data_IF_889175168738
#
_entry.id   IF_889175168738
#
_cell.length_a   1.000
_cell.length_b   1.000
_cell.length_c   1.000
_cell.angle_alpha   90.00
_cell.angle_beta   90.00
_cell.angle_gamma   90.00
#
_symmetry.space_group_name_H-M   'P 1'
#
loop_
_entity.id
_entity.type
_entity.pdbx_description
1 polymer ?
#
# COMPACT_ATOMS: atom_id res chain seq x y z
N UNK A 1 17.00 -21.53 46.35
CA UNK A 1 17.42 -20.86 45.70
C UNK A 1 16.59 -20.86 44.44
N UNK A 2 16.13 -19.65 43.84
CA UNK A 2 14.60 -20.00 42.75
C UNK A 2 15.59 -19.30 40.76
N UNK A 3 16.12 -20.11 40.37
CA UNK A 3 16.28 -19.50 39.17
C UNK A 3 15.64 -19.07 38.12
N UNK A 4 15.22 -17.48 38.22
CA UNK A 4 14.46 -17.05 37.41
C UNK A 4 15.25 -16.89 36.31
N UNK A 5 14.64 -17.66 35.32
CA UNK A 5 15.07 -17.74 33.75
C UNK A 5 14.20 -16.73 32.89
N UNK A 6 15.33 -15.77 32.85
CA UNK A 6 14.45 -14.54 32.13
C UNK A 6 14.40 -14.39 30.47
N UNK A 7 13.44 -15.14 30.00
CA UNK A 7 12.72 -15.32 28.79
C UNK A 7 13.31 -13.37 28.53
N UNK A 8 14.66 -13.56 27.88
CA UNK A 8 14.71 -12.23 26.91
C UNK A 8 14.18 -12.46 25.62
N UNK A 9 12.59 -12.03 25.44
CA UNK A 9 12.04 -12.38 24.29
C UNK A 9 13.10 -11.75 23.08
N UNK A 10 13.65 -11.95 22.21
CA UNK A 10 14.86 -12.05 21.09
C UNK A 10 13.48 -11.56 20.43
N UNK A 11 13.45 -10.71 19.41
CA UNK A 11 12.89 -10.40 18.51
C UNK A 11 12.90 -11.00 17.15
N UNK A 12 11.97 -12.18 17.30
CA UNK A 12 11.81 -13.15 15.72
C UNK A 12 12.86 -12.39 14.79
N UNK A 13 14.13 -12.75 14.55
CA UNK A 13 14.53 -12.43 13.11
C UNK A 13 14.24 -13.46 12.07
N UNK A 14 13.30 -13.08 11.09
CA UNK A 14 12.85 -13.57 10.13
C UNK A 14 13.71 -14.12 9.43
N UNK A 15 13.92 -15.12 9.02
CA UNK A 15 14.54 -16.01 8.24
C UNK A 15 14.09 -15.45 6.43
N UNK A 16 15.52 -15.26 5.57
CA UNK A 16 15.24 -15.14 4.63
C UNK A 16 14.32 -15.63 3.53
N UNK A 17 14.42 -16.95 3.94
CA UNK A 17 13.47 -18.20 3.19
C UNK A 17 11.69 -17.59 3.82
N UNK A 18 11.38 -17.05 4.99
CA UNK A 18 10.27 -16.41 5.50
C UNK A 18 9.70 -15.14 5.07
N UNK A 19 10.68 -14.10 5.09
CA UNK A 19 10.56 -13.32 3.91
C UNK A 19 10.40 -13.66 2.21
N UNK A 20 10.71 -14.38 1.82
CA UNK A 20 10.03 -14.67 0.88
C UNK A 20 8.97 -15.32 0.52
N UNK A 21 8.51 -15.87 1.70
CA UNK A 21 6.98 -16.52 1.87
C UNK A 21 6.01 -15.28 2.12
N UNK A 22 6.61 -14.51 2.88
CA UNK A 22 5.82 -13.14 3.12
C UNK A 22 5.44 -12.63 1.58
N UNK A 23 6.65 -12.33 0.73
CA UNK A 23 6.25 -11.77 -0.50
C UNK A 23 5.76 -12.73 -1.60
N UNK A 24 5.52 -14.01 -1.53
CA UNK A 24 4.56 -14.38 -2.13
C UNK A 24 3.05 -14.76 -2.15
N UNK A 25 2.69 -14.03 -0.58
CA UNK A 25 1.35 -14.06 0.08
C UNK A 25 0.68 -12.63 -0.56
N UNK A 26 1.71 -11.48 -1.11
CA UNK A 26 1.45 -10.67 -1.67
C UNK A 26 -0.35 -11.00 -2.93
N UNK A 27 -1.12 -10.10 -2.87
CA UNK A 27 -2.01 -10.64 -3.66
C UNK A 27 -2.20 -10.28 -5.13
N UNK A 28 -2.80 -10.90 -5.93
CA UNK A 28 -2.75 -10.60 -7.12
C UNK A 28 -3.72 -9.35 -7.07
N UNK A 29 -3.36 -8.46 -8.09
CA UNK A 29 -3.99 -7.11 -8.60
C UNK A 29 -4.23 -6.97 -10.39
N UNK A 30 -5.47 -7.11 -10.46
CA UNK A 30 -6.00 -7.38 -12.27
C UNK A 30 -6.49 -6.01 -12.36
N UNK A 31 -6.33 -5.01 -11.44
CA UNK A 31 -7.17 -3.59 -12.32
C UNK A 31 -8.80 -3.69 -12.21
N UNK A 32 -9.03 -4.43 -11.57
CA UNK A 32 -10.86 -5.00 -11.38
C UNK A 32 -11.24 -4.65 -9.83
N UNK A 33 -12.47 -4.56 -9.63
CA UNK A 33 -13.26 -3.95 -8.49
C UNK A 33 -12.84 -4.95 -7.62
N UNK A 34 -12.36 -6.20 -7.71
CA UNK A 34 -12.52 -6.66 -6.92
C UNK A 34 -11.35 -6.88 -5.77
N UNK A 35 -9.88 -6.07 -5.55
CA UNK A 35 -8.90 -5.59 -4.79
C UNK A 35 -8.40 -4.55 -5.50
N UNK A 36 -8.54 -3.63 -3.91
CA UNK A 36 -8.23 -2.34 -4.02
C UNK A 36 -6.51 -1.81 -4.14
N UNK A 37 -6.67 -1.36 -5.33
CA UNK A 37 -5.20 -0.84 -5.59
C UNK A 37 -4.14 -0.07 -4.74
N UNK A 38 -4.79 0.12 -3.76
CA UNK A 38 -4.50 1.11 -2.16
C UNK A 38 -3.68 -0.52 -1.43
N UNK A 39 -4.35 -1.66 -1.28
CA UNK A 39 -4.00 -2.16 -0.79
C UNK A 39 -3.19 -2.96 -1.28
N UNK A 40 -2.90 -3.39 -2.76
CA UNK A 40 -1.93 -3.94 -3.08
C UNK A 40 -0.84 -3.18 -2.87
N UNK A 41 -0.85 -1.61 -3.28
CA UNK A 41 0.71 -0.70 -3.24
C UNK A 41 1.00 -0.83 -1.67
N UNK A 42 0.55 -1.15 -0.42
CA UNK A 42 0.69 -1.22 1.08
C UNK A 42 1.31 -2.63 0.81
N UNK A 43 0.92 -3.57 0.49
CA UNK A 43 1.43 -4.63 0.23
C UNK A 43 3.28 -4.78 -0.05
N UNK A 44 3.20 -4.58 -1.41
CA UNK A 44 4.27 -4.10 -2.00
C UNK A 44 5.33 -3.12 -1.29
N UNK A 45 4.80 -1.90 -0.63
CA UNK A 45 5.92 -0.85 0.35
C UNK A 45 6.21 -1.50 1.36
N UNK A 46 5.46 -3.06 2.14
CA UNK A 46 5.49 -3.48 3.43
C UNK A 46 6.54 -4.66 2.74
N UNK A 47 6.56 -5.46 1.64
CA UNK A 47 7.88 -6.53 1.67
C UNK A 47 9.02 -5.91 0.78
N UNK A 48 9.09 -4.83 0.00
CA UNK A 48 9.90 -4.71 -0.97
C UNK A 48 11.37 -4.06 -0.35
N UNK A 49 10.96 -2.97 1.19
CA UNK A 49 11.73 -2.65 1.34
C UNK A 49 12.85 -3.91 2.08
N UNK A 50 12.62 -4.50 2.77
CA UNK A 50 12.85 -5.65 3.54
C UNK A 50 13.95 -6.36 2.60
N UNK A 51 14.64 -6.23 1.63
CA UNK A 51 15.25 -6.62 0.79
C UNK A 51 16.10 -5.93 0.06
N UNK A 52 16.43 -4.38 0.64
CA UNK A 52 16.66 -3.21 0.23
C UNK A 52 18.50 -3.51 0.03
N UNK A 53 18.97 -4.24 1.48
CA UNK A 53 20.57 -4.22 1.54
C UNK A 53 20.72 -5.32 0.23
N UNK A 54 20.34 -6.26 -0.41
CA UNK A 54 20.33 -7.21 -1.27
C UNK A 54 20.18 -6.83 -2.73
N UNK A 55 20.62 -5.96 -3.77
CA UNK A 55 20.22 -5.71 -4.74
C UNK A 55 19.91 -6.48 -5.82
N UNK A 56 20.61 -8.07 -5.61
CA UNK A 56 20.05 -9.42 -6.19
C UNK A 56 18.69 -9.67 -5.86
N UNK A 57 18.36 -9.81 -4.72
CA UNK A 57 17.01 -10.06 -4.27
C UNK A 57 16.39 -9.10 -4.23
N UNK A 58 16.21 -8.07 -3.81
CA UNK A 58 15.43 -7.42 -4.18
C UNK A 58 15.05 -7.42 -5.40
N UNK A 59 15.75 -7.24 -6.86
CA UNK A 59 15.44 -7.28 -8.41
C UNK A 59 14.72 -8.52 -8.28
N UNK A 60 14.95 -9.86 -7.71
CA UNK A 60 14.27 -10.98 -7.80
C UNK A 60 12.76 -10.68 -7.24
N UNK A 61 12.55 -10.50 -6.10
CA UNK A 61 11.57 -9.98 -5.51
C UNK A 61 10.78 -8.84 -6.35
N UNK A 62 11.43 -8.27 -7.07
CA UNK A 62 10.57 -6.91 -7.79
C UNK A 62 9.80 -8.10 -8.79
N UNK A 63 10.63 -8.22 -9.79
CA UNK A 63 9.93 -9.34 -11.05
C UNK A 63 9.24 -10.38 -10.26
N UNK A 64 9.69 -11.42 -9.51
CA UNK A 64 8.95 -12.90 -9.24
C UNK A 64 7.72 -12.34 -8.71
N UNK A 65 7.80 -11.98 -7.47
CA UNK A 65 6.92 -11.55 -6.76
C UNK A 65 5.65 -10.15 -6.36
N UNK A 66 6.20 -8.99 -7.33
CA UNK A 66 5.92 -7.73 -7.21
C UNK A 66 4.86 -8.01 -9.17
N UNK A 67 6.35 -7.84 -9.99
CA UNK A 67 5.29 -7.88 -11.65
C UNK A 67 4.79 -8.72 -12.06
N UNK A 68 5.12 -10.05 -11.44
CA UNK A 68 4.31 -10.90 -11.83
C UNK A 68 2.55 -11.15 -11.19
N UNK A 69 2.15 -10.63 -10.26
CA UNK A 69 1.45 -10.37 -9.21
C UNK A 69 0.01 -9.44 -9.86
N UNK A 70 0.94 -8.82 -10.94
CA UNK A 70 0.04 -7.39 -11.49
C UNK A 70 -0.72 -8.62 -13.22
N UNK A 71 -2.01 -8.14 -12.98
CA UNK A 71 -2.48 -9.31 -14.06
C UNK A 71 -3.56 -8.68 -14.81
N UNK A 72 -4.32 -9.04 -15.51
CA UNK A 72 -5.55 -8.44 -16.16
C UNK A 72 -4.88 -7.38 -16.70
N UNK A 73 -5.91 -6.15 -16.85
CA UNK A 73 -6.22 -5.03 -17.27
C UNK A 73 -4.70 -3.90 -17.11
N UNK A 74 -4.65 -4.83 -15.56
CA UNK A 74 -2.99 -3.76 -15.13
C UNK A 74 -1.98 -4.43 -15.95
N UNK A 75 -2.06 -5.59 -15.95
CA UNK A 75 -0.77 -6.12 -16.90
C UNK A 75 -0.25 -5.42 -18.13
N UNK A 76 -1.16 -4.65 -18.62
CA UNK A 76 -0.84 -4.39 -20.23
C UNK A 76 -0.10 -2.44 -19.46
N UNK A 77 -0.27 -1.99 -18.72
CA UNK A 77 -0.16 -1.14 -18.24
C UNK A 77 1.32 -0.71 -18.30
N UNK A 78 2.35 -2.20 -17.55
CA UNK A 78 2.80 -2.74 -16.75
C UNK A 78 3.97 -3.11 -17.99
N UNK A 79 3.40 -3.78 -18.63
CA UNK A 79 4.08 -4.18 -20.15
C UNK A 79 4.90 -2.88 -21.09
N UNK A 80 3.66 -1.81 -20.71
CA UNK A 80 4.13 -0.70 -21.57
C UNK A 80 5.59 0.00 -21.21
N UNK A 81 5.93 -0.49 -19.72
CA UNK A 81 6.96 0.33 -19.38
C UNK A 81 7.77 -0.35 -19.76
N UNK A 82 8.07 -1.77 -20.11
CA UNK A 82 9.24 -2.15 -20.33
C UNK A 82 9.78 -3.47 -19.39
N UNK A 83 11.20 -4.23 -19.63
CA UNK A 83 11.31 -4.84 -18.78
C UNK A 83 12.42 -4.06 -17.32
N UNK A 84 12.68 -3.25 -17.59
CA UNK A 84 13.74 -2.08 -16.44
C UNK A 84 12.61 -1.43 -15.69
N UNK A 85 11.29 -1.38 -15.61
CA UNK A 85 10.23 -0.88 -15.14
C UNK A 85 10.46 -1.05 -13.96
N UNK A 86 10.97 0.58 -12.92
CA UNK A 86 11.13 0.33 -11.41
C UNK A 86 9.85 0.49 -10.96
N UNK A 87 9.89 0.04 -9.38
CA UNK A 87 8.24 -0.07 -8.59
C UNK A 87 7.71 1.41 -8.56
N UNK A 88 8.71 2.37 -8.73
CA UNK A 88 8.30 4.01 -8.42
C UNK A 88 6.96 4.18 -10.04
N UNK A 89 7.68 4.17 -10.40
CA UNK A 89 7.19 4.04 -12.30
C UNK A 89 6.35 2.49 -12.15
N UNK A 90 6.18 1.96 -12.00
CA UNK A 90 4.67 1.16 -12.29
C UNK A 90 3.51 1.65 -11.23
N UNK A 91 4.32 1.94 -9.76
CA UNK A 91 2.90 2.82 -8.73
C UNK A 91 2.34 4.20 -9.71
N UNK A 92 3.03 4.47 -10.29
CA UNK A 92 2.89 5.82 -10.80
C UNK A 92 1.95 5.50 -12.02
N UNK A 93 2.25 4.71 -12.52
CA UNK A 93 1.19 3.92 -14.06
C UNK A 93 -0.14 3.62 -12.95
N UNK A 94 -0.15 2.57 -12.19
CA UNK A 94 -1.26 1.92 -11.69
C UNK A 94 -2.36 2.90 -11.18
N UNK A 95 -2.02 4.18 -10.58
CA UNK A 95 -2.21 4.87 -10.12
C UNK A 95 -3.25 6.18 -10.87
N UNK A 96 -2.31 6.82 -11.66
CA UNK A 96 -2.54 7.14 -12.99
C UNK A 96 -4.17 6.80 -13.86
N UNK A 97 -4.08 5.24 -14.01
CA UNK A 97 -4.82 4.57 -14.88
C UNK A 97 -6.16 3.86 -14.11
N UNK A 98 -6.02 3.33 -12.49
CA UNK A 98 -7.08 2.40 -12.09
C UNK A 98 -7.13 3.48 -11.23
N UNK A 99 -6.79 4.65 -10.41
CA UNK A 99 -6.89 5.56 -9.49
C UNK A 99 -6.24 4.96 -7.80
N UNK A 100 -6.56 5.63 -6.71
CA UNK A 100 -6.99 5.09 -5.54
C UNK A 100 -7.93 5.45 -4.97
N UNK A 101 -8.70 4.60 -4.64
CA UNK A 101 -9.70 4.57 -3.81
C UNK A 101 -9.51 5.04 -2.15
N UNK A 102 -10.00 6.47 -1.89
CA UNK A 102 -9.83 6.75 -1.16
C UNK A 102 -10.22 5.92 0.39
N UNK A 103 -9.21 5.67 1.52
CA UNK A 103 -9.54 4.66 2.54
C UNK A 103 -10.89 4.94 3.32
N UNK A 104 -11.76 4.06 3.74
CA UNK A 104 -12.84 4.46 4.33
C UNK A 104 -12.38 5.10 5.87
N UNK A 105 -11.27 5.30 6.29
CA UNK A 105 -10.86 6.58 7.40
C UNK A 105 -10.83 7.70 6.85
N UNK A 106 -10.60 7.95 5.77
CA UNK A 106 -10.01 9.45 4.66
C UNK A 106 -11.56 9.85 4.49
N UNK A 107 -12.53 8.73 3.90
CA UNK A 107 -14.04 9.40 3.60
C UNK A 107 -14.96 9.74 4.93
N UNK A 108 -14.69 9.06 5.83
CA UNK A 108 -15.37 9.07 7.13
C UNK A 108 -14.49 11.08 7.78
N UNK A 109 -13.24 11.10 7.81
CA UNK A 109 -12.67 12.33 8.18
C UNK A 109 -13.09 13.24 7.20
N UNK A 110 -13.46 13.31 5.89
CA UNK A 110 -14.11 14.38 5.61
C UNK A 110 -15.40 14.33 5.22
N UNK A 111 -15.94 13.21 5.33
CA UNK A 111 -17.39 13.96 6.26
C UNK A 111 -17.54 14.45 7.36
N UNK A 112 -17.37 13.94 8.22
CA UNK A 112 -17.10 14.89 9.29
C UNK A 112 -16.83 16.21 9.07
N UNK A 113 -15.75 16.72 8.55
CA UNK A 113 -14.84 17.83 8.32
C UNK A 113 -15.98 18.42 7.44
N UNK A 114 -16.89 17.98 6.32
CA UNK A 114 -17.76 18.61 5.66
C UNK A 114 -19.07 19.15 6.58
N UNK A 115 -19.36 18.32 7.15
CA UNK A 115 -20.67 18.94 8.58
C UNK A 115 -20.45 20.05 9.01
N UNK A 116 -18.59 20.10 9.92
CA UNK A 116 -18.83 20.90 10.62
C UNK A 116 -18.38 22.63 10.16
N UNK A 117 -18.15 22.26 8.51
CA UNK A 117 -18.33 23.59 7.89
C UNK A 117 -19.30 24.38 7.58
N UNK A 118 -20.65 23.41 7.29
CA UNK A 118 -21.62 24.07 7.30
C UNK A 118 -22.61 24.23 7.90
N UNK A 119 -21.73 24.10 9.51
CA UNK A 119 -22.50 24.52 10.55
C UNK A 119 -22.21 26.49 10.82
N UNK A 120 -22.08 27.15 9.95
CA UNK A 120 -21.87 28.52 10.23
C UNK A 120 -23.25 28.99 10.74
N UNK A 121 -23.62 29.42 11.62
CA UNK A 121 -24.94 30.12 11.72
C UNK A 121 -25.64 31.68 10.78
N UNK A 122 -26.23 31.06 9.58
CA UNK A 122 -26.91 32.41 9.17
C UNK A 122 -27.65 33.47 10.49
N UNK A 123 -26.84 34.39 11.54
CA UNK A 123 -27.13 35.17 11.98
C UNK A 123 -26.49 36.51 11.81
N UNK A 124 -26.84 37.45 11.42
CA UNK A 124 -26.71 38.73 11.37
C UNK A 124 -27.29 39.79 10.83
N UNK A 125 -29.10 39.37 11.14
CA UNK A 125 -29.68 40.87 10.94
C UNK A 125 -29.68 41.27 12.02
N UNK A 126 -29.50 42.38 12.52
CA UNK A 126 -29.78 43.69 13.19
C UNK A 126 -29.57 44.49 12.38
N UNK A 127 -30.63 45.50 11.66
CA UNK A 127 -30.49 46.83 11.37
C UNK A 127 -30.42 47.56 12.63
N UNK A 128 -29.44 49.16 11.93
CA UNK A 128 -30.28 50.26 12.59
C UNK A 128 -29.68 51.31 11.48
N UNK A 129 -31.14 51.88 10.89
CA UNK A 129 -31.26 53.41 10.57
C UNK A 129 -30.25 54.10 11.24
#
# INVERSE_FOLDING_TARGET
>A
MSVENNHINQPALLSGSDLLKEAARIKEFHGTKDYDLSSFIREVELILPLFQENAILHRFVLERYVKNKIQGPALHIVRALGSEATWNQIKEELVKNFGIRESYHYLYHQAINMKNNNAIPNNLDIVNT
#
